data_IF_838941061587
#
_entry.id   IF_838941061587
#
_cell.length_a   1.000
_cell.length_b   1.000
_cell.length_c   1.000
_cell.angle_alpha   90.00
_cell.angle_beta   90.00
_cell.angle_gamma   90.00
#
_symmetry.space_group_name_H-M   'P 1'
#
loop_
_entity.id
_entity.type
_entity.pdbx_description
1 polymer ?
#
# COMPACT_ATOMS: atom_id res chain seq x y z
N UNK A 1 -7.18 68.54 15.98
CA UNK A 1 -7.08 67.00 16.02
C UNK A 1 -6.85 66.41 14.46
N UNK A 2 -7.86 67.30 13.61
CA UNK A 2 -8.16 66.52 12.28
C UNK A 2 -6.60 66.79 11.01
N UNK A 3 -5.67 67.97 11.49
CA UNK A 3 -4.56 68.11 11.18
C UNK A 3 -3.64 66.79 10.73
N UNK A 4 -3.15 66.31 11.77
CA UNK A 4 -2.92 65.07 12.07
C UNK A 4 -3.03 63.47 11.17
N UNK A 5 -4.64 63.39 11.14
CA UNK A 5 -5.49 62.45 10.69
C UNK A 5 -4.84 62.47 9.08
N UNK A 6 -4.81 63.51 8.22
CA UNK A 6 -4.44 63.56 7.23
C UNK A 6 -2.84 62.84 6.83
N UNK A 7 -1.66 63.30 7.70
CA UNK A 7 -0.40 62.90 7.64
C UNK A 7 -0.75 61.60 7.95
N UNK A 8 -1.19 60.89 8.88
CA UNK A 8 -1.11 59.44 9.23
C UNK A 8 -1.88 58.55 7.93
N UNK A 9 -2.92 59.37 7.42
CA UNK A 9 -3.40 58.53 6.01
C UNK A 9 -2.00 58.42 4.96
N UNK A 10 -1.65 59.75 4.46
CA UNK A 10 -0.67 59.72 3.79
C UNK A 10 0.63 58.75 4.38
N UNK A 11 0.87 58.59 5.40
CA UNK A 11 2.26 57.74 5.68
C UNK A 11 1.91 56.30 5.84
N UNK A 12 0.39 55.83 5.96
CA UNK A 12 -0.15 54.56 5.64
C UNK A 12 -0.11 53.68 4.20
N UNK A 13 -0.52 54.66 3.22
CA UNK A 13 -0.30 54.98 2.19
C UNK A 13 0.64 54.53 1.41
N UNK A 14 2.08 55.31 1.60
CA UNK A 14 3.72 55.06 1.65
C UNK A 14 4.25 53.39 1.91
N UNK A 15 3.74 52.78 2.87
CA UNK A 15 3.91 51.36 3.75
C UNK A 15 3.28 50.39 3.00
N UNK A 16 2.17 50.54 2.09
CA UNK A 16 1.86 49.71 0.87
C UNK A 16 2.79 48.69 -0.72
N UNK A 17 3.91 48.61 -0.29
CA UNK A 17 4.60 48.20 -1.79
C UNK A 17 3.68 47.28 -2.70
N UNK A 18 3.78 47.66 -3.70
CA UNK A 18 3.00 47.07 -4.56
C UNK A 18 2.70 45.78 -4.95
N UNK A 19 2.07 44.85 -4.42
CA UNK A 19 2.69 43.42 -4.73
C UNK A 19 2.79 43.33 -6.20
N UNK A 20 4.04 42.94 -6.54
CA UNK A 20 4.59 42.66 -7.78
C UNK A 20 3.74 41.22 -8.39
N UNK A 21 2.66 41.48 -9.51
CA UNK A 21 2.00 40.53 -9.89
C UNK A 21 3.61 39.20 -10.43
N UNK A 22 3.76 38.41 -9.51
CA UNK A 22 4.55 37.29 -10.73
C UNK A 22 4.01 36.73 -11.52
N UNK A 23 4.42 36.61 -12.72
CA UNK A 23 3.86 36.45 -13.75
C UNK A 23 4.39 35.13 -14.31
N UNK A 24 3.65 34.48 -13.91
CA UNK A 24 4.31 32.43 -13.98
C UNK A 24 4.30 32.42 -15.44
N UNK A 25 5.58 32.21 -16.07
CA UNK A 25 6.03 31.53 -17.26
C UNK A 25 5.65 30.50 -17.66
N UNK A 26 4.59 30.26 -17.83
CA UNK A 26 4.25 28.77 -18.63
C UNK A 26 5.48 27.73 -19.16
N UNK A 27 5.69 26.92 -18.89
CA UNK A 27 7.16 25.91 -18.84
C UNK A 27 5.90 25.35 -20.46
N UNK A 28 6.73 25.05 -21.46
CA UNK A 28 6.49 24.37 -22.32
C UNK A 28 5.88 23.05 -21.87
N UNK A 29 4.84 22.40 -21.91
CA UNK A 29 4.10 20.92 -21.58
C UNK A 29 5.33 20.69 -22.79
N UNK A 30 5.92 19.28 -22.52
CA UNK A 30 6.64 18.37 -23.19
C UNK A 30 5.30 17.74 -24.76
N UNK A 31 4.73 18.39 -25.11
CA UNK A 31 3.76 17.68 -26.15
C UNK A 31 4.93 16.72 -27.08
N UNK A 32 5.38 15.53 -26.61
CA UNK A 32 5.81 14.70 -26.82
C UNK A 32 6.25 13.97 -26.00
N UNK A 33 4.51 13.00 -25.46
CA UNK A 33 5.08 11.53 -25.12
C UNK A 33 5.32 10.86 -26.61
N UNK A 34 6.91 10.86 -26.64
CA UNK A 34 7.35 9.48 -27.40
C UNK A 34 7.17 8.52 -26.49
N UNK A 35 6.10 7.51 -27.00
CA UNK A 35 5.96 5.92 -26.80
C UNK A 35 7.19 5.76 -26.57
N UNK A 36 6.87 5.94 -25.25
CA UNK A 36 7.72 4.53 -24.54
C UNK A 36 7.97 3.15 -24.95
N UNK A 37 9.27 3.19 -25.00
CA UNK A 37 9.82 1.72 -25.75
C UNK A 37 9.43 1.06 -24.83
N UNK A 38 8.42 -0.28 -25.01
CA UNK A 38 7.98 -1.14 -23.97
C UNK A 38 9.33 -2.18 -23.67
N UNK A 39 10.41 -1.58 -22.93
CA UNK A 39 11.29 -2.59 -22.70
C UNK A 39 10.51 -3.31 -21.98
N UNK A 40 10.71 -4.68 -22.65
CA UNK A 40 10.42 -5.98 -21.80
C UNK A 40 11.53 -6.21 -21.51
N UNK A 41 11.79 -5.53 -20.53
CA UNK A 41 13.11 -6.04 -19.64
C UNK A 41 12.60 -7.71 -19.10
N UNK A 42 13.44 -8.31 -19.86
CA UNK A 42 13.10 -10.36 -19.58
C UNK A 42 13.40 -9.97 -18.37
N UNK A 43 13.00 -9.83 -17.40
CA UNK A 43 13.55 -9.82 -15.66
C UNK A 43 14.00 -11.28 -15.45
N UNK A 44 14.90 -11.59 -15.52
CA UNK A 44 16.43 -12.81 -15.37
C UNK A 44 15.67 -12.68 -13.76
N UNK A 45 14.11 -12.82 -13.24
CA UNK A 45 13.67 -12.66 -12.32
C UNK A 45 14.70 -13.68 -10.84
N UNK A 46 15.53 -13.17 -10.39
CA UNK A 46 16.42 -13.55 -9.42
C UNK A 46 15.99 -13.98 -8.21
N UNK A 47 14.97 -12.86 -7.94
CA UNK A 47 13.55 -13.18 -7.32
C UNK A 47 12.32 -14.30 -6.90
N UNK A 48 11.90 -14.55 -6.25
CA UNK A 48 10.56 -15.09 -5.78
C UNK A 48 9.19 -14.46 -6.61
N UNK A 49 8.52 -14.84 -7.10
CA UNK A 49 7.14 -14.55 -7.55
C UNK A 49 5.84 -14.55 -6.34
N UNK A 50 5.58 -13.46 -6.50
CA UNK A 50 4.34 -13.71 -5.21
C UNK A 50 2.87 -12.71 -6.06
N UNK A 51 1.72 -13.42 -6.11
CA UNK A 51 0.83 -13.18 -6.30
C UNK A 51 -0.70 -13.56 -5.89
N UNK A 52 -1.11 -12.21 -4.68
CA UNK A 52 -2.03 -12.37 -3.88
C UNK A 52 -3.33 -12.47 -5.05
N UNK A 53 -4.36 -12.92 -4.67
CA UNK A 53 -5.76 -12.84 -5.17
C UNK A 53 -6.41 -13.05 -4.13
N UNK A 54 -7.64 -12.39 -3.83
CA UNK A 54 -8.79 -12.57 -2.80
C UNK A 54 -9.05 -13.61 -3.68
N UNK A 55 -9.95 -15.13 -2.23
CA UNK A 55 -10.51 -15.75 -2.77
C UNK A 55 -12.34 -15.27 -3.19
N UNK A 56 -12.65 -16.41 -4.00
CA UNK A 56 -14.08 -15.44 -4.51
C UNK A 56 -15.36 -15.17 -3.14
N UNK A 57 -15.09 -15.48 -2.18
CA UNK A 57 -16.26 -15.35 -1.39
C UNK A 57 -15.79 -14.13 -0.19
N UNK A 58 -14.62 -13.76 -0.47
CA UNK A 58 -13.69 -12.41 -0.20
C UNK A 58 -13.58 -13.14 1.51
N UNK A 59 -13.31 -13.98 1.92
CA UNK A 59 -13.27 -15.00 3.18
C UNK A 59 -11.63 -14.83 3.59
N UNK A 60 -11.02 -14.96 2.04
CA UNK A 60 -9.75 -15.10 2.63
C UNK A 60 -8.51 -14.47 1.72
N UNK A 61 -7.63 -14.36 1.21
CA UNK A 61 -6.41 -14.63 0.66
C UNK A 61 -5.50 -15.30 0.09
N UNK A 62 -5.55 -15.79 -1.24
CA UNK A 62 -5.09 -16.64 -1.87
C UNK A 62 -3.53 -16.17 -2.10
N UNK A 63 -2.43 -16.71 -1.79
CA UNK A 63 -0.90 -15.60 -2.13
C UNK A 63 -0.29 -17.06 -2.90
N UNK A 64 -0.01 -17.43 -4.02
CA UNK A 64 0.55 -17.96 -4.96
C UNK A 64 1.70 -17.44 -4.79
N UNK A 65 2.94 -18.36 -4.59
CA UNK A 65 4.34 -18.08 -4.70
C UNK A 65 4.81 -19.21 -5.83
N UNK A 66 6.12 -18.64 -6.05
CA UNK A 66 6.66 -19.34 -7.51
C UNK A 66 8.17 -18.76 -7.48
N UNK A 67 9.13 -19.37 -8.37
CA UNK A 67 10.38 -19.72 -8.18
C UNK A 67 11.27 -19.58 -6.39
N UNK A 68 10.32 -20.31 -5.52
CA UNK A 68 10.76 -20.73 -4.31
C UNK A 68 11.99 -21.34 -4.90
N UNK A 69 12.63 -22.15 -5.21
CA UNK A 69 13.92 -22.80 -5.39
C UNK A 69 15.32 -21.38 -5.05
N UNK A 70 14.60 -19.98 -5.44
CA UNK A 70 15.85 -19.38 -5.49
C UNK A 70 15.62 -18.74 -3.54
N UNK A 71 14.50 -19.50 -2.95
CA UNK A 71 14.98 -18.37 -1.67
C UNK A 71 15.20 -19.40 -0.72
N UNK A 72 15.92 -19.30 0.65
CA UNK A 72 16.07 -19.40 2.09
C UNK A 72 15.09 -19.77 2.84
N UNK A 73 14.03 -18.83 2.52
CA UNK A 73 13.37 -18.66 3.72
C UNK A 73 12.10 -17.58 3.24
N UNK A 74 11.17 -17.54 3.17
CA UNK A 74 9.96 -16.90 2.92
C UNK A 74 8.72 -16.53 4.18
N UNK A 75 8.69 -15.09 4.70
CA UNK A 75 7.58 -15.71 5.83
C UNK A 75 6.27 -14.30 5.18
N UNK A 76 5.52 -14.66 5.60
CA UNK A 76 4.33 -13.61 5.32
C UNK A 76 3.52 -12.66 6.32
N UNK A 77 2.50 -12.25 6.70
CA UNK A 77 1.82 -10.97 7.31
C UNK A 77 1.22 -10.49 6.57
N UNK A 78 -0.31 -10.88 6.88
CA UNK A 78 -1.70 -10.25 6.62
C UNK A 78 -1.96 -9.31 7.89
N UNK A 79 -2.04 -8.23 7.76
CA UNK A 79 -2.84 -7.23 8.37
C UNK A 79 -4.04 -6.72 8.24
N UNK A 80 -5.31 -6.40 8.59
CA UNK A 80 -6.26 -5.91 8.80
C UNK A 80 -7.07 -5.47 9.50
N UNK A 81 -8.10 -4.75 9.18
CA UNK A 81 -9.24 -4.04 10.36
C UNK A 81 -10.21 -4.89 10.00
N UNK A 82 -11.49 -4.90 11.11
CA UNK A 82 -12.43 -5.53 11.02
C UNK A 82 -13.58 -4.98 11.98
N UNK A 83 -14.53 -3.92 11.07
CA UNK A 83 -15.55 -3.58 11.76
C UNK A 83 -16.65 -5.04 12.54
N UNK A 84 -16.67 -4.42 13.68
CA UNK A 84 -17.52 -4.74 14.96
C UNK A 84 -18.95 -3.74 14.75
N UNK A 85 -19.67 -4.64 14.51
CA UNK A 85 -20.98 -3.90 14.15
C UNK A 85 -21.25 -3.89 12.74
N UNK A 86 -22.40 -3.88 12.47
CA UNK A 86 -23.06 -3.46 10.90
C UNK A 86 -24.43 -3.11 10.76
N UNK A 87 -24.57 -2.41 12.02
CA UNK A 87 -25.81 -1.90 12.05
C UNK A 87 -25.91 -0.53 12.07
N UNK A 88 -24.37 0.23 12.24
CA UNK A 88 -24.21 1.65 12.32
C UNK A 88 -24.23 2.62 13.69
N UNK A 89 -24.46 1.49 14.55
CA UNK A 89 -24.54 2.01 16.24
C UNK A 89 -23.28 1.80 16.65
N UNK A 90 -21.99 2.84 16.86
CA UNK A 90 -21.06 3.04 17.00
C UNK A 90 -20.18 1.40 16.70
N UNK A 91 -19.44 1.55 15.61
CA UNK A 91 -18.37 1.15 14.66
C UNK A 91 -16.98 0.75 15.83
N UNK A 92 -17.38 -0.76 16.05
CA UNK A 92 -15.95 -0.79 17.00
C UNK A 92 -14.82 -1.05 15.74
N UNK A 93 -13.45 -0.75 15.75
CA UNK A 93 -12.52 -1.28 15.11
C UNK A 93 -11.49 -2.24 15.77
N UNK A 94 -11.37 -3.38 15.28
CA UNK A 94 -10.18 -3.78 15.80
C UNK A 94 -9.11 -4.67 14.45
N UNK A 95 -7.87 -4.93 15.16
CA UNK A 95 -7.23 -5.30 14.56
C UNK A 95 -6.68 -6.45 14.43
N UNK A 96 -6.75 -7.23 13.32
CA UNK A 96 -6.50 -8.84 13.03
C UNK A 96 -5.86 -8.59 12.14
N UNK A 97 -4.82 -10.33 11.85
CA UNK A 97 -3.84 -10.72 11.47
C UNK A 97 -3.81 -12.13 10.88
N UNK A 98 -3.03 -12.46 9.86
CA UNK A 98 -2.72 -14.01 9.93
C UNK A 98 -1.44 -14.06 9.75
N UNK A 99 0.22 -14.60 9.96
CA UNK A 99 1.00 -14.86 9.51
C UNK A 99 1.42 -16.19 9.68
N UNK A 100 2.66 -16.25 8.85
CA UNK A 100 3.37 -17.84 8.48
C UNK A 100 4.47 -17.62 7.76
N UNK A 101 5.02 -18.80 7.54
CA UNK A 101 6.65 -19.22 6.67
C UNK A 101 6.03 -20.42 5.91
N UNK A 102 6.23 -20.39 4.73
CA UNK A 102 6.30 -21.57 4.14
C UNK A 102 7.69 -22.49 4.62
N UNK A 103 7.38 -23.73 3.99
CA UNK A 103 8.27 -24.71 4.24
C UNK A 103 9.03 -24.96 2.60
N UNK A 104 10.26 -24.54 2.58
CA UNK A 104 10.97 -24.71 1.07
C UNK A 104 11.28 -26.18 0.73
N UNK A 105 10.93 -27.13 1.75
CA UNK A 105 11.65 -28.13 0.96
C UNK A 105 11.38 -29.09 -0.62
N UNK A 106 12.20 -28.17 -1.68
CA UNK A 106 12.35 -28.19 -2.54
C UNK A 106 11.36 -27.75 -3.61
N UNK A 107 10.17 -27.56 -2.91
CA UNK A 107 9.36 -26.80 -4.10
C UNK A 107 9.48 -25.69 -4.99
N UNK A 108 9.44 -25.74 -5.92
CA UNK A 108 9.18 -24.62 -6.80
C UNK A 108 8.31 -23.62 -6.85
N UNK A 109 6.52 -23.88 -6.69
CA UNK A 109 5.54 -23.52 -6.34
C UNK A 109 4.65 -23.60 -4.97
N UNK A 110 4.51 -22.75 -4.50
CA UNK A 110 3.53 -23.10 -3.21
C UNK A 110 2.74 -22.33 -2.77
N UNK A 111 1.36 -22.62 -2.61
CA UNK A 111 0.26 -22.02 -1.84
C UNK A 111 -0.18 -21.17 -0.82
N UNK A 112 -0.12 -20.13 0.10
CA UNK A 112 -0.82 -20.36 0.82
C UNK A 112 -2.43 -19.71 1.20
N UNK A 113 -2.65 -20.22 1.75
CA UNK A 113 -4.73 -19.55 2.54
C UNK A 113 -4.51 -19.02 3.42
N UNK A 114 -4.53 -17.18 3.51
CA UNK A 114 -4.83 -16.31 4.44
C UNK A 114 -5.83 -16.01 4.73
N UNK A 115 -6.98 -16.52 6.11
CA UNK A 115 -8.06 -16.57 6.27
C UNK A 115 -8.48 -15.16 7.07
N UNK A 116 -9.35 -14.40 6.80
CA UNK A 116 -9.79 -13.20 7.47
C UNK A 116 -10.78 -13.53 8.49
N UNK A 117 -10.25 -14.13 9.01
CA UNK A 117 -10.81 -14.70 10.86
C UNK A 117 -10.02 -15.91 11.64
N UNK A 118 -10.38 -16.37 12.08
CA UNK A 118 -10.42 -17.41 13.26
C UNK A 118 -10.68 -18.93 12.93
N UNK A 119 -9.24 -19.66 12.64
CA UNK A 119 -10.20 -21.30 12.86
C UNK A 119 -9.51 -21.95 14.39
N UNK A 120 -11.01 -23.00 14.93
CA UNK A 120 -9.81 -23.81 16.12
C UNK A 120 -10.85 -24.92 15.64
N UNK A 121 -10.00 -26.53 16.04
CA UNK A 121 -10.55 -27.58 15.62
C UNK A 121 -11.63 -27.92 14.27
N UNK A 122 -11.11 -27.68 13.09
CA UNK A 122 -11.31 -27.38 11.33
C UNK A 122 -12.88 -26.61 11.61
N UNK A 123 -12.97 -25.68 12.65
CA UNK A 123 -14.33 -24.43 12.86
C UNK A 123 -13.92 -23.22 12.31
N UNK A 124 -14.04 -22.30 11.51
CA UNK A 124 -13.65 -21.52 10.82
C UNK A 124 -14.88 -20.14 11.70
N UNK A 125 -14.36 -19.25 12.17
CA UNK A 125 -15.07 -17.84 11.95
C UNK A 125 -14.89 -17.16 11.39
N UNK A 126 -15.14 -16.56 9.91
CA UNK A 126 -14.89 -15.56 9.66
C UNK A 126 -14.98 -14.35 10.39
N UNK A 127 -14.19 -13.43 9.96
CA UNK A 127 -14.22 -11.63 10.29
C UNK A 127 -15.37 -10.68 9.25
N UNK A 128 -15.64 -10.06 9.54
CA UNK A 128 -16.74 -8.86 8.75
C UNK A 128 -16.15 -7.90 8.19
N UNK A 129 -16.48 -6.95 7.74
CA UNK A 129 -16.18 -5.75 7.28
C UNK A 129 -15.03 -4.80 7.14
N UNK A 130 -14.13 -5.97 6.21
CA UNK A 130 -12.96 -5.62 6.59
C UNK A 130 -12.28 -4.65 5.11
N UNK A 131 -11.61 -3.99 6.08
CA UNK A 131 -10.82 -2.76 6.24
C UNK A 131 -9.27 -2.84 5.91
N UNK A 132 -8.42 -1.83 4.94
CA UNK A 132 -7.26 -1.84 5.11
C UNK A 132 -6.45 -2.82 5.21
N UNK A 133 -7.32 -4.40 4.00
CA UNK A 133 -5.69 -4.86 4.35
C UNK A 133 -4.52 -4.63 4.11
N UNK A 134 -3.62 -5.30 4.17
CA UNK A 134 -2.44 -5.27 3.70
C UNK A 134 -1.20 -6.77 3.80
N UNK A 135 -0.87 -6.74 2.90
CA UNK A 135 0.01 -8.00 2.73
C UNK A 135 1.28 -7.93 2.90
N UNK A 136 1.49 -8.17 3.93
CA UNK A 136 3.69 -8.12 3.30
C UNK A 136 4.68 -9.41 3.72
N UNK A 137 4.84 -9.67 2.73
CA UNK A 137 6.05 -10.88 2.41
C UNK A 137 7.77 -10.19 2.55
N UNK A 138 8.05 -11.11 3.68
CA UNK A 138 9.44 -10.95 3.72
C UNK A 138 10.35 -11.86 3.00
N UNK A 139 11.28 -12.43 2.48
CA UNK A 139 11.89 -13.20 1.82
C UNK A 139 13.29 -12.99 1.75
N UNK A 140 14.09 -14.27 2.08
CA UNK A 140 15.69 -14.07 1.70
C UNK A 140 15.77 -15.28 0.63
N UNK A 141 16.97 -14.72 -0.27
CA UNK A 141 17.80 -15.62 -1.32
C UNK A 141 18.65 -15.67 -1.00
N UNK A 142 18.54 -17.13 -1.53
CA UNK A 142 19.90 -18.31 -1.20
C UNK A 142 21.56 -17.16 -1.36
N UNK A 143 21.30 -16.54 -2.41
CA UNK A 143 22.46 -15.13 -2.60
C UNK A 143 22.44 -14.41 -1.58
N UNK A 144 22.15 -14.09 -0.46
CA UNK A 144 21.69 -13.56 0.69
C UNK A 144 21.25 -12.43 0.82
N UNK A 145 20.47 -11.65 -0.40
CA UNK A 145 19.80 -10.98 -0.75
C UNK A 145 18.15 -10.58 0.46
N UNK A 146 17.96 -9.77 0.89
CA UNK A 146 16.56 -9.69 1.57
C UNK A 146 15.33 -8.95 0.90
N UNK A 147 14.58 -9.42 0.83
CA UNK A 147 13.30 -8.27 0.22
C UNK A 147 12.05 -8.43 1.04
N UNK A 148 11.85 -7.39 1.03
CA UNK A 148 10.14 -7.21 1.76
C UNK A 148 9.36 -6.27 0.51
N UNK A 149 7.87 -7.29 0.28
CA UNK A 149 6.98 -6.77 -0.45
C UNK A 149 6.31 -6.27 0.10
N UNK A 150 5.23 -5.42 -0.22
CA UNK A 150 3.85 -5.13 0.44
C UNK A 150 2.90 -4.64 -0.57
N UNK A 151 1.63 -5.33 -0.93
CA UNK A 151 0.32 -5.14 -1.29
C UNK A 151 -0.79 -5.06 -0.30
N UNK A 152 -1.14 -3.76 -1.15
CA UNK A 152 -2.80 -3.14 -0.53
C UNK A 152 -3.60 -3.96 -1.29
N UNK A 153 -4.65 -4.68 -0.29
CA UNK A 153 -5.28 -5.81 -0.70
C UNK A 153 -7.30 -4.87 -0.78
N UNK A 154 -7.54 -4.76 -1.68
CA UNK A 154 -8.95 -4.34 -1.96
C UNK A 154 -9.75 -5.23 -2.00
N UNK A 155 -10.70 -5.46 -0.71
CA UNK A 155 -12.02 -6.32 -0.05
C UNK A 155 -12.84 -5.91 -0.81
#
# INVERSE_FOLDING_TARGET
MIKYLGILVLLLLILFPFTKTVDAKLLPQAKNAASKPKITAKNTQSGIGVSPKLRADKKALIVNFTNLQNASAVSYFLTYKQSLRPDGLKSSIQEEGAMGGLNLSGKSNQTAELLFGTCSKNVCRYHSGIKDALLEISYNLKNGKKYLKKYKIKV
#
